data_IF_230105285468
#
_entry.id   IF_230105285468
#
_cell.length_a   1.000
_cell.length_b   1.000
_cell.length_c   1.000
_cell.angle_alpha   90.00
_cell.angle_beta   90.00
_cell.angle_gamma   90.00
#
_symmetry.space_group_name_H-M   'P 1'
#
loop_
_entity.id
_entity.type
_entity.pdbx_description
1 polymer ?
#
# COMPACT_ATOMS: atom_id res chain seq x y z
N UNK A 1 -33.83 -3.79 -10.82
CA UNK A 1 -32.72 -4.16 -11.22
C UNK A 1 -32.54 -5.63 -10.63
N UNK A 2 -32.59 -6.29 -12.11
CA UNK A 2 -32.49 -7.62 -12.40
C UNK A 2 -31.10 -8.27 -12.28
N UNK A 3 -30.47 -8.77 -11.10
CA UNK A 3 -29.80 -9.67 -10.84
C UNK A 3 -29.12 -10.38 -12.06
N UNK A 4 -28.85 -9.71 -13.07
CA UNK A 4 -27.88 -11.48 -14.18
C UNK A 4 -26.38 -11.52 -13.25
N UNK A 5 -26.66 -12.40 -12.71
CA UNK A 5 -25.50 -13.24 -12.17
C UNK A 5 -25.31 -14.48 -13.35
N UNK A 6 -25.04 -14.25 -14.70
CA UNK A 6 -24.63 -15.34 -15.56
C UNK A 6 -23.87 -16.56 -15.13
N UNK A 7 -25.42 -17.81 -14.52
CA UNK A 7 -24.34 -18.86 -14.05
C UNK A 7 -23.53 -19.04 -15.03
N UNK A 8 -22.31 -19.49 -14.74
CA UNK A 8 -21.22 -20.29 -15.46
C UNK A 8 -21.70 -21.41 -15.50
N UNK A 9 -21.88 -21.62 -16.64
CA UNK A 9 -21.97 -23.53 -17.31
C UNK A 9 -20.94 -23.71 -16.56
N UNK A 10 -20.97 -24.42 -15.87
CA UNK A 10 -20.29 -25.50 -14.51
C UNK A 10 -19.97 -26.47 -15.81
N UNK A 11 -20.61 -27.01 -16.87
CA UNK A 11 -20.18 -27.98 -17.66
C UNK A 11 -18.69 -27.44 -19.02
N UNK A 12 -18.42 -26.33 -18.71
CA UNK A 12 -17.27 -25.67 -19.48
C UNK A 12 -16.05 -26.21 -18.24
N UNK A 13 -15.83 -26.39 -17.12
CA UNK A 13 -14.63 -26.20 -16.57
C UNK A 13 -14.89 -28.07 -15.87
N UNK A 14 -12.95 -28.01 -16.22
CA UNK A 14 -13.28 -29.24 -15.93
C UNK A 14 -12.77 -29.43 -14.03
N UNK A 15 -13.54 -30.52 -13.32
CA UNK A 15 -13.18 -30.04 -12.16
C UNK A 15 -12.19 -31.44 -11.55
N UNK A 16 -10.99 -32.03 -11.39
CA UNK A 16 -10.25 -32.72 -10.72
C UNK A 16 -10.53 -33.19 -9.30
N UNK A 17 -10.31 -34.40 -9.18
CA UNK A 17 -10.86 -34.83 -7.98
C UNK A 17 -9.27 -34.77 -7.13
N UNK A 18 -9.09 -34.81 -6.28
CA UNK A 18 -8.34 -34.72 -5.24
C UNK A 18 -7.02 -35.38 -5.46
N UNK A 19 -7.53 -36.75 -5.70
CA UNK A 19 -6.10 -37.55 -6.29
C UNK A 19 -6.01 -37.37 -7.18
N UNK A 20 -6.30 -37.09 -8.20
CA UNK A 20 -5.65 -36.39 -9.78
C UNK A 20 -5.12 -34.66 -9.68
N UNK A 21 -5.14 -33.84 -8.78
CA UNK A 21 -4.45 -32.74 -8.43
C UNK A 21 -3.23 -33.37 -7.31
N UNK A 22 -3.43 -34.07 -6.33
CA UNK A 22 -2.10 -34.92 -5.83
C UNK A 22 -0.79 -35.41 -7.09
N UNK A 23 -1.40 -36.43 -7.76
CA UNK A 23 -0.92 -36.47 -8.64
C UNK A 23 0.16 -35.60 -9.88
N UNK A 24 -0.67 -34.60 -10.37
CA UNK A 24 -0.42 -33.87 -10.94
C UNK A 24 0.47 -32.86 -10.11
N UNK A 25 0.45 -32.45 -8.48
CA UNK A 25 1.49 -32.04 -8.18
C UNK A 25 2.52 -32.63 -7.76
N UNK A 26 2.80 -34.35 -8.08
CA UNK A 26 4.06 -34.79 -7.74
C UNK A 26 4.71 -34.77 -8.68
N UNK A 27 4.11 -34.84 -9.98
CA UNK A 27 4.85 -34.54 -11.31
C UNK A 27 5.27 -33.29 -11.29
N UNK A 28 4.58 -31.93 -11.04
CA UNK A 28 4.88 -30.81 -11.00
C UNK A 28 6.42 -30.97 -10.06
N UNK A 29 6.27 -31.19 -9.05
CA UNK A 29 7.93 -31.28 -8.15
C UNK A 29 9.06 -32.08 -8.99
N UNK A 30 8.70 -33.12 -9.68
CA UNK A 30 9.67 -33.95 -10.76
C UNK A 30 10.04 -33.02 -12.02
N UNK A 31 8.57 -32.38 -12.66
CA UNK A 31 9.42 -31.47 -14.25
C UNK A 31 7.75 -30.70 -14.16
N UNK A 32 8.45 -29.01 -14.09
CA UNK A 32 7.04 -27.96 -13.88
C UNK A 32 7.11 -27.71 -15.11
N UNK A 33 7.63 -27.82 -16.19
CA UNK A 33 7.42 -27.71 -17.49
C UNK A 33 7.72 -29.02 -18.71
N UNK A 34 6.78 -30.24 -18.40
CA UNK A 34 6.57 -31.13 -19.56
C UNK A 34 6.31 -31.10 -21.14
N UNK A 35 7.27 -31.77 -21.40
CA UNK A 35 7.10 -31.51 -22.60
C UNK A 35 6.27 -32.41 -23.50
N UNK A 36 5.79 -31.85 -24.75
CA UNK A 36 4.59 -32.76 -25.39
C UNK A 36 4.67 -34.35 -24.99
N UNK A 37 5.36 -35.11 -25.52
CA UNK A 37 5.77 -36.89 -25.46
C UNK A 37 5.71 -36.55 -23.69
N UNK A 38 6.25 -36.18 -22.87
CA UNK A 38 5.83 -36.54 -21.45
C UNK A 38 4.83 -36.47 -21.14
N UNK A 39 3.63 -35.00 -21.34
CA UNK A 39 2.28 -35.10 -21.20
C UNK A 39 1.58 -36.54 -21.58
N UNK A 40 1.84 -37.07 -23.11
CA UNK A 40 1.24 -38.29 -23.58
C UNK A 40 1.80 -39.76 -22.40
N UNK A 41 3.09 -39.69 -22.54
CA UNK A 41 3.10 -41.27 -21.36
C UNK A 41 2.59 -40.57 -19.96
N UNK A 42 2.81 -39.50 -19.25
CA UNK A 42 1.64 -39.16 -18.45
C UNK A 42 0.47 -40.10 -17.97
N UNK A 43 -0.10 -39.69 -19.34
CA UNK A 43 -1.62 -40.58 -19.55
C UNK A 43 -1.60 -41.34 -18.94
N UNK A 44 -0.81 -42.62 -20.30
CA UNK A 44 -0.36 -43.64 -20.38
C UNK A 44 0.05 -44.43 -18.75
N UNK A 45 0.68 -44.26 -18.30
CA UNK A 45 1.60 -44.22 -17.33
C UNK A 45 0.90 -44.04 -16.19
N UNK A 46 0.10 -43.06 -16.05
CA UNK A 46 -0.91 -42.52 -14.98
C UNK A 46 -2.49 -42.94 -15.18
N UNK A 47 -2.38 -44.29 -14.21
CA UNK A 47 -4.56 -44.66 -14.69
C UNK A 47 -5.22 -43.41 -14.43
N UNK A 48 -4.87 -42.96 -13.22
CA UNK A 48 -5.56 -42.13 -12.16
C UNK A 48 -6.16 -40.59 -13.62
N UNK A 49 -4.50 -40.37 -14.26
CA UNK A 49 -4.98 -39.15 -14.98
C UNK A 49 -5.73 -39.87 -16.65
N UNK A 50 -5.43 -40.99 -17.33
CA UNK A 50 -6.16 -41.80 -17.88
C UNK A 50 -7.08 -40.57 -18.70
N UNK A 51 -8.05 -40.43 -17.77
CA UNK A 51 -9.22 -39.53 -18.77
C UNK A 51 -9.28 -38.29 -18.90
N UNK A 52 -7.96 -37.85 -18.63
CA UNK A 52 -7.62 -36.08 -18.73
C UNK A 52 -6.87 -35.91 -20.09
N UNK A 53 -7.82 -35.17 -20.51
CA UNK A 53 -6.75 -34.93 -22.16
C UNK A 53 -5.26 -34.40 -21.99
N UNK A 54 -4.64 -34.44 -22.97
CA UNK A 54 -3.30 -33.71 -22.55
C UNK A 54 -2.99 -32.40 -22.87
N UNK A 55 -4.48 -31.16 -23.36
CA UNK A 55 -4.31 -30.28 -23.74
C UNK A 55 -4.27 -30.07 -21.97
N UNK A 56 -5.98 -30.66 -21.35
CA UNK A 56 -6.16 -30.19 -19.73
C UNK A 56 -4.94 -29.84 -18.90
N UNK A 57 -3.88 -31.20 -19.02
CA UNK A 57 -2.39 -31.27 -18.81
C UNK A 57 -1.74 -30.33 -18.75
N UNK A 58 -1.49 -29.54 -20.04
CA UNK A 58 -1.14 -28.39 -20.42
C UNK A 58 -1.26 -27.05 -19.90
N UNK A 59 -2.52 -26.86 -19.23
CA UNK A 59 -3.33 -25.93 -18.81
C UNK A 59 -3.36 -25.71 -17.46
N UNK A 60 -3.01 -26.91 -17.05
CA UNK A 60 -2.85 -27.24 -15.40
C UNK A 60 -1.57 -26.55 -14.93
N UNK A 61 -0.98 -27.48 -15.92
CA UNK A 61 1.13 -26.90 -15.44
C UNK A 61 1.16 -25.27 -15.97
N UNK A 62 0.74 -24.93 -16.79
CA UNK A 62 0.39 -23.03 -17.24
C UNK A 62 -0.29 -22.50 -15.58
N UNK A 63 -1.14 -23.02 -14.89
CA UNK A 63 -2.05 -22.46 -14.27
C UNK A 63 -0.95 -22.83 -13.07
N UNK A 64 -0.80 -23.71 -12.76
CA UNK A 64 -0.37 -23.92 -11.37
C UNK A 64 0.80 -23.30 -11.30
N UNK A 65 1.88 -23.13 -12.58
CA UNK A 65 3.40 -22.05 -12.32
C UNK A 65 2.86 -20.46 -11.95
N UNK A 66 1.83 -19.86 -12.89
CA UNK A 66 1.17 -18.81 -12.97
C UNK A 66 0.50 -18.00 -11.31
N UNK A 67 -0.54 -20.04 -10.65
CA UNK A 67 -0.74 -19.59 -9.12
C UNK A 67 1.12 -19.59 -8.21
N UNK A 68 1.35 -20.24 -8.35
CA UNK A 68 3.13 -20.16 -7.84
C UNK A 68 3.58 -18.74 -7.83
N UNK A 69 3.97 -18.57 -8.90
CA UNK A 69 4.44 -16.93 -9.00
C UNK A 69 3.22 -16.26 -8.43
N UNK A 70 2.16 -16.05 -8.32
CA UNK A 70 0.88 -14.78 -8.13
C UNK A 70 1.02 -15.45 -6.19
N UNK A 71 1.15 -16.78 -5.46
CA UNK A 71 1.82 -16.66 -4.69
C UNK A 71 3.25 -16.13 -3.95
N UNK A 72 4.05 -16.66 -4.68
CA UNK A 72 5.53 -15.80 -3.85
C UNK A 72 5.44 -14.00 -4.04
N UNK A 73 4.46 -13.80 -5.13
CA UNK A 73 4.64 -12.20 -5.53
C UNK A 73 3.64 -11.35 -4.04
N UNK A 74 2.55 -12.18 -4.12
CA UNK A 74 1.68 -11.67 -3.10
C UNK A 74 2.21 -11.61 -1.33
N UNK A 75 3.08 -12.55 -1.05
CA UNK A 75 3.73 -13.03 -0.06
C UNK A 75 4.77 -11.84 0.09
N UNK A 76 5.46 -11.44 -0.73
CA UNK A 76 6.22 -10.76 -1.11
C UNK A 76 5.36 -9.18 -0.71
N UNK A 77 4.67 -8.92 -1.92
CA UNK A 77 3.85 -7.69 -1.43
C UNK A 77 3.63 -7.54 0.67
N UNK A 78 2.84 -8.58 0.75
CA UNK A 78 2.86 -8.27 2.27
C UNK A 78 3.92 -8.19 3.28
N UNK A 79 5.53 -8.54 3.19
CA UNK A 79 6.11 -8.17 3.56
C UNK A 79 6.54 -6.71 3.54
N UNK A 80 6.40 -6.40 2.49
CA UNK A 80 6.51 -4.98 2.10
C UNK A 80 5.38 -3.88 2.70
N UNK A 81 4.29 -4.33 2.61
CA UNK A 81 3.76 -3.90 3.35
C UNK A 81 3.55 -3.56 4.99
N UNK A 82 3.60 -4.36 5.39
CA UNK A 82 3.73 -4.64 6.88
C UNK A 82 5.32 -4.04 7.60
N UNK A 83 6.08 -3.90 6.50
CA UNK A 83 7.64 -2.51 6.80
C UNK A 83 7.17 -1.54 6.57
N UNK A 84 6.29 -1.21 5.76
CA UNK A 84 5.73 0.66 5.56
C UNK A 84 4.47 0.94 6.21
N UNK A 85 3.70 -0.06 6.94
CA UNK A 85 3.05 0.07 7.76
C UNK A 85 3.36 0.41 9.12
N UNK A 86 4.67 -0.28 9.77
CA UNK A 86 5.50 -0.14 10.77
C UNK A 86 6.32 1.36 11.00
N UNK A 87 6.76 1.91 9.74
CA UNK A 87 7.49 3.00 9.49
C UNK A 87 6.46 4.28 9.84
N UNK A 88 4.99 4.03 8.74
CA UNK A 88 4.29 4.70 8.81
C UNK A 88 3.95 5.19 10.30
N UNK A 89 3.50 4.42 11.26
CA UNK A 89 3.18 4.59 12.61
C UNK A 89 4.59 5.26 13.18
N UNK A 90 5.95 4.74 13.40
CA UNK A 90 7.15 5.45 14.27
C UNK A 90 6.81 7.27 13.40
N UNK A 91 6.59 7.41 11.89
CA UNK A 91 6.67 8.72 11.37
C UNK A 91 5.34 9.26 12.39
N UNK A 92 4.66 8.59 11.86
CA UNK A 92 2.74 9.08 13.02
C UNK A 92 3.46 9.65 14.24
N UNK A 93 4.03 9.11 15.07
CA UNK A 93 4.48 8.94 16.44
C UNK A 93 5.30 10.15 16.16
N UNK A 94 6.61 10.15 15.54
CA UNK A 94 7.28 11.47 16.03
C UNK A 94 6.55 12.57 15.11
N UNK A 95 5.89 12.61 14.62
CA UNK A 95 5.10 13.84 14.02
C UNK A 95 4.26 14.28 15.36
N UNK A 96 3.82 13.26 15.83
CA UNK A 96 2.70 13.25 16.88
C UNK A 96 3.65 14.51 18.49
N UNK A 97 4.85 13.74 18.13
CA UNK A 97 5.88 13.97 19.07
C UNK A 97 6.74 15.60 18.96
N UNK A 98 7.14 16.41 17.86
CA UNK A 98 7.37 17.24 17.11
C UNK A 98 6.09 18.09 17.37
N UNK A 99 4.79 17.69 16.85
CA UNK A 99 3.43 18.61 17.01
C UNK A 99 3.78 19.60 18.58
N UNK A 100 3.51 18.64 19.40
CA UNK A 100 3.79 18.87 21.31
C UNK A 100 4.77 19.88 21.30
N UNK A 101 6.17 19.28 21.04
CA UNK A 101 7.14 20.17 21.51
C UNK A 101 7.04 21.44 21.02
N UNK A 102 6.41 21.60 19.38
CA UNK A 102 6.71 23.10 18.45
C UNK A 102 5.06 23.93 19.41
N UNK A 103 4.09 22.96 19.75
CA UNK A 103 3.15 23.83 20.69
C UNK A 103 3.37 23.98 21.85
N UNK A 104 4.62 23.58 22.99
CA UNK A 104 4.89 24.03 24.31
C UNK A 104 5.91 25.53 23.90
N UNK A 105 6.73 25.18 22.76
CA UNK A 105 7.66 26.51 22.54
C UNK A 105 6.85 28.04 22.10
N UNK A 106 5.84 27.54 21.26
CA UNK A 106 4.71 28.41 20.92
C UNK A 106 4.19 29.19 22.30
N UNK A 107 3.74 28.15 23.29
CA UNK A 107 2.96 28.72 24.07
C UNK A 107 3.92 29.52 25.13
N UNK A 108 5.12 28.99 25.42
CA UNK A 108 6.31 29.57 26.51
C UNK A 108 6.87 31.05 25.99
N UNK A 109 6.90 31.10 24.50
CA UNK A 109 7.30 32.16 23.75
C UNK A 109 6.26 33.56 23.63
N UNK A 110 4.96 33.11 23.37
CA UNK A 110 3.60 33.75 23.72
C UNK A 110 3.79 34.43 25.21
N UNK A 111 4.04 33.62 26.38
CA UNK A 111 3.92 34.18 28.15
C UNK A 111 5.53 34.82 27.72
N UNK A 112 6.40 34.45 27.68
CA UNK A 112 7.44 35.37 27.76
C UNK A 112 7.28 36.89 27.10
N UNK A 113 7.13 36.91 25.40
CA UNK A 113 6.71 37.96 24.84
C UNK A 113 5.78 39.11 25.96
N UNK A 114 4.22 38.59 26.61
CA UNK A 114 3.66 39.12 27.24
C UNK A 114 4.34 39.24 28.64
N UNK A 115 4.88 38.98 29.13
CA UNK A 115 5.42 39.27 30.60
C UNK A 115 6.25 40.43 30.59
N UNK A 116 7.22 40.54 29.13
CA UNK A 116 8.24 41.87 28.65
C UNK A 116 7.59 43.01 28.29
N UNK A 117 6.35 42.47 27.61
CA UNK A 117 5.22 43.79 27.41
C UNK A 117 4.63 44.62 28.49
N UNK A 118 4.47 43.82 29.79
CA UNK A 118 3.64 43.76 30.98
C UNK A 118 4.81 44.50 31.58
N UNK A 119 5.97 44.12 31.85
CA UNK A 119 7.14 44.64 32.62
C UNK A 119 7.21 46.40 32.21
N UNK A 120 7.19 46.78 30.75
CA UNK A 120 7.91 48.02 30.07
C UNK A 120 6.50 48.88 30.13
N UNK A 121 5.53 48.18 30.10
CA UNK A 121 4.30 48.87 30.63
C UNK A 121 4.30 49.51 31.98
N UNK A 122 4.09 48.61 32.51
CA UNK A 122 4.51 49.01 34.45
C UNK A 122 5.79 50.06 34.39
N UNK A 123 6.55 50.27 33.82
CA UNK A 123 8.23 51.29 34.13
C UNK A 123 8.09 52.30 33.27
N UNK A 124 6.95 52.69 32.22
CA UNK A 124 6.66 53.87 31.24
C UNK A 124 6.32 54.78 31.94
N UNK A 125 5.14 54.17 33.37
CA UNK A 125 3.94 55.55 33.97
C UNK A 125 4.68 56.24 35.19
N UNK A 126 6.19 55.92 35.23
CA UNK A 126 7.09 56.38 36.32
C UNK A 126 8.34 56.53 35.64
N UNK A 127 8.68 56.92 33.96
CA UNK A 127 9.60 57.72 33.53
C UNK A 127 8.98 57.80 31.78
N UNK A 128 8.68 58.78 31.21
CA UNK A 128 8.28 59.31 30.47
C UNK A 128 9.85 59.77 29.49
N UNK A 129 10.13 58.61 28.86
CA UNK A 129 11.71 58.40 27.61
C UNK A 129 11.46 57.73 26.60
N UNK A 130 11.03 58.15 25.39
CA UNK A 130 11.36 57.68 24.30
C UNK A 130 12.71 56.60 23.88
N UNK A 131 12.11 54.77 23.60
CA UNK A 131 13.10 54.81 22.98
C UNK A 131 12.78 53.92 22.33
N UNK A 132 13.45 54.64 20.88
CA UNK A 132 13.44 53.59 19.31
C UNK A 132 13.75 52.73 19.07
N UNK A 133 13.13 51.86 19.27
CA UNK A 133 14.48 50.70 18.75
C UNK A 133 13.26 49.34 17.21
N UNK A 134 13.64 49.79 15.81
CA UNK A 134 13.71 49.33 14.67
C UNK A 134 12.75 48.50 14.28
N UNK A 135 11.53 48.89 14.01
CA UNK A 135 11.02 48.59 12.93
C UNK A 135 11.66 47.65 11.65
N UNK A 136 11.78 46.52 12.39
CA UNK A 136 12.84 45.47 11.67
C UNK A 136 11.50 44.17 10.36
N UNK A 137 11.38 44.88 9.13
CA UNK A 137 10.49 44.27 8.65
C UNK A 137 9.63 43.07 8.44
N UNK A 138 8.20 43.54 8.43
CA UNK A 138 7.02 43.03 8.36
C UNK A 138 6.72 41.99 7.39
N UNK A 139 7.67 40.95 6.41
CA UNK A 139 7.70 40.14 5.53
C UNK A 139 6.49 39.87 5.71
N UNK A 140 5.13 40.42 5.12
CA UNK A 140 4.27 39.60 4.34
C UNK A 140 4.93 38.23 3.85
N UNK A 141 4.25 37.04 4.76
CA UNK A 141 4.21 35.62 4.10
C UNK A 141 2.43 35.74 4.59
N UNK A 142 1.62 35.30 3.82
CA UNK A 142 0.41 35.10 3.77
C UNK A 142 0.51 33.70 3.34
N UNK A 143 -0.18 33.27 4.47
CA UNK A 143 -0.31 31.62 4.67
C UNK A 143 -1.61 31.28 3.34
N UNK A 144 -0.99 30.77 2.31
CA UNK A 144 -2.21 29.72 1.91
C UNK A 144 -2.64 28.35 1.92
N UNK A 145 -4.15 28.64 2.20
CA UNK A 145 -5.12 27.32 2.68
C UNK A 145 -4.61 26.08 1.78
N UNK A 146 -4.75 24.74 2.21
CA UNK A 146 -4.35 23.72 1.69
C UNK A 146 -5.52 23.79 1.07
N UNK A 147 -5.93 24.08 -0.81
CA UNK A 147 -7.18 23.47 -1.51
C UNK A 147 -6.66 22.20 -1.61
N UNK A 148 -7.89 21.56 -1.99
CA UNK A 148 -8.34 19.64 -2.35
C UNK A 148 -7.67 19.67 -3.43
N UNK A 149 -7.14 18.71 -3.97
CA UNK A 149 -6.95 18.21 -5.37
C UNK A 149 -8.19 17.67 -6.03
N UNK A 150 -8.76 18.13 -7.04
CA UNK A 150 -9.67 18.13 -7.76
C UNK A 150 -9.17 17.32 -8.73
N UNK A 151 -9.89 15.91 -8.95
CA UNK A 151 -9.55 14.81 -9.80
C UNK A 151 -10.22 15.72 -11.35
N UNK A 152 -10.07 15.71 -12.32
CA UNK A 152 -9.75 15.44 -13.21
C UNK A 152 -9.14 14.67 -14.24
N UNK A 153 -9.87 13.53 -14.88
CA UNK A 153 -9.66 12.48 -15.65
C UNK A 153 -8.95 13.18 -16.69
N UNK A 154 -8.20 12.45 -17.48
CA UNK A 154 -8.34 12.39 -18.61
C UNK A 154 -6.64 11.66 -19.24
N UNK A 155 -6.52 10.25 -19.50
CA UNK A 155 -5.66 9.18 -20.14
C UNK A 155 -6.11 9.94 -21.38
N UNK A 156 -5.02 9.68 -22.68
CA UNK A 156 -5.07 8.66 -23.78
C UNK A 156 -3.61 8.09 -23.43
N UNK A 157 -3.67 6.66 -23.63
CA UNK A 157 -2.55 5.52 -24.25
C UNK A 157 -2.34 5.82 -25.46
N UNK A 158 -1.34 5.93 -26.11
CA UNK A 158 -0.45 5.74 -27.43
C UNK A 158 0.97 4.81 -27.02
#
# INVERSE_FOLDING_TARGET
>A
MHNKYKQMDTSKYVRYTPEQVEALERLYTECPKPSSLRRQQLIRECPILSNIEPKQIKVWFQNRRCREKQRKEASRLQTVNRKLTAMNKLLMEENDRLQKQVSHLVYDNGYMRQQLQSASATTTDNNSCESVVMSGQRQQQQNPTPQHPQRDANNPAG
#
